data_IF_950749888156
#
_entry.id   IF_950749888156
#
_cell.length_a   1.000
_cell.length_b   1.000
_cell.length_c   1.000
_cell.angle_alpha   90.00
_cell.angle_beta   90.00
_cell.angle_gamma   90.00
#
_symmetry.space_group_name_H-M   'P 1'
#
loop_
_entity.id
_entity.type
_entity.pdbx_description
1 polymer ?
#
# COMPACT_ATOMS: atom_id res chain seq x y z
N UNK A 1 28.06 -84.35 25.59
CA UNK A 1 27.65 -82.88 26.41
C UNK A 1 27.84 -81.58 25.39
N UNK A 2 27.05 -81.15 24.86
CA UNK A 2 27.64 -79.81 23.63
C UNK A 2 26.60 -78.36 24.61
N UNK A 3 27.26 -77.72 24.80
CA UNK A 3 27.04 -76.42 26.08
C UNK A 3 26.59 -75.61 24.22
N UNK A 4 25.38 -75.65 24.08
CA UNK A 4 24.98 -73.91 23.01
C UNK A 4 24.85 -72.77 23.93
N UNK A 5 25.95 -71.64 23.44
CA UNK A 5 26.09 -70.37 23.85
C UNK A 5 25.08 -69.72 22.96
N UNK A 6 23.67 -68.92 23.36
CA UNK A 6 22.90 -68.40 22.97
C UNK A 6 23.60 -66.82 22.79
N UNK A 7 23.79 -66.15 21.78
CA UNK A 7 23.94 -65.12 22.01
C UNK A 7 22.68 -63.88 21.85
N UNK A 8 22.50 -63.38 22.71
CA UNK A 8 21.62 -62.01 22.62
C UNK A 8 22.06 -60.59 22.12
N UNK A 9 21.74 -60.61 20.70
CA UNK A 9 21.88 -59.34 20.19
C UNK A 9 20.76 -58.55 20.60
N UNK A 10 20.75 -57.49 21.54
CA UNK A 10 20.04 -56.26 22.08
C UNK A 10 19.92 -55.64 21.19
N UNK A 11 18.90 -55.23 19.81
CA UNK A 11 19.12 -54.22 18.99
C UNK A 11 18.80 -52.81 20.11
N UNK A 12 19.49 -51.93 20.14
CA UNK A 12 19.08 -50.37 20.41
C UNK A 12 18.17 -49.83 19.42
N UNK A 13 17.26 -50.02 19.18
CA UNK A 13 16.01 -48.92 18.48
C UNK A 13 16.46 -47.54 18.69
N UNK A 14 17.71 -46.61 17.97
CA UNK A 14 17.86 -45.31 18.35
C UNK A 14 16.53 -44.46 17.96
N UNK A 15 15.50 -44.57 18.66
CA UNK A 15 14.13 -42.89 18.39
C UNK A 15 14.83 -41.96 18.06
N UNK A 16 15.32 -41.44 16.79
CA UNK A 16 15.47 -40.46 16.30
C UNK A 16 14.46 -39.58 16.31
N UNK A 17 14.11 -38.27 17.02
CA UNK A 17 12.91 -37.61 17.58
C UNK A 17 12.73 -37.07 15.95
N UNK A 18 11.39 -37.50 15.41
CA UNK A 18 11.18 -37.12 14.12
C UNK A 18 10.85 -34.81 14.46
N UNK A 19 11.05 -34.70 13.96
CA UNK A 19 11.35 -33.04 14.33
C UNK A 19 9.77 -33.01 13.76
N UNK A 20 9.00 -32.49 14.56
CA UNK A 20 7.72 -31.96 14.50
C UNK A 20 7.66 -30.76 13.16
N UNK A 21 6.68 -30.95 12.27
CA UNK A 21 6.52 -29.96 11.01
C UNK A 21 6.15 -28.44 11.86
N UNK A 22 6.81 -27.80 11.27
CA UNK A 22 6.33 -26.16 11.92
C UNK A 22 5.14 -25.72 12.16
N UNK A 23 4.79 -25.04 13.07
CA UNK A 23 3.39 -24.69 13.65
C UNK A 23 3.30 -23.72 12.25
N UNK A 24 1.53 -23.80 11.58
CA UNK A 24 1.58 -22.58 10.52
C UNK A 24 0.63 -21.79 11.25
N UNK A 25 1.04 -20.25 11.01
CA UNK A 25 0.72 -19.18 11.22
C UNK A 25 0.14 -18.71 9.82
N UNK A 26 -1.65 -17.98 9.81
CA UNK A 26 -1.77 -17.54 8.92
C UNK A 26 -2.41 -15.85 9.36
N UNK A 27 -1.57 -15.48 8.53
CA UNK A 27 -1.89 -13.78 8.33
C UNK A 27 -2.95 -13.65 7.15
N UNK A 28 -3.87 -12.70 7.61
CA UNK A 28 -4.39 -12.51 6.20
C UNK A 28 -4.19 -11.12 5.56
N UNK A 29 -4.42 -10.45 4.40
CA UNK A 29 -4.40 -9.70 3.97
C UNK A 29 -5.52 -9.11 2.85
N UNK A 30 -5.88 -7.20 3.40
CA UNK A 30 -6.70 -7.16 2.62
C UNK A 30 -6.88 -6.09 2.29
N UNK A 31 -6.45 -5.87 0.96
CA UNK A 31 -6.53 -4.54 0.07
C UNK A 31 -7.37 -3.74 -0.40
N UNK A 32 -7.79 -2.81 -1.22
CA UNK A 32 -8.36 -2.38 -1.32
C UNK A 32 -9.18 -2.93 -2.49
N UNK A 33 -8.37 -3.09 -3.43
CA UNK A 33 -8.54 -3.94 -4.90
C UNK A 33 -7.52 -4.40 -5.29
N UNK A 34 -7.58 -5.58 -5.93
CA UNK A 34 -6.68 -6.71 -6.73
C UNK A 34 -6.28 -6.08 -7.93
N UNK A 35 -7.01 -4.61 -8.62
CA UNK A 35 -6.34 -4.63 -9.95
C UNK A 35 -5.62 -3.34 -10.03
N UNK A 36 -5.28 -2.67 -8.65
CA UNK A 36 -4.53 -1.42 -7.91
C UNK A 36 -3.24 -2.29 -7.90
N UNK A 37 -2.56 -1.71 -9.42
CA UNK A 37 -0.56 -2.33 -9.47
C UNK A 37 0.16 -2.13 -7.32
N UNK A 38 -0.15 -1.02 -7.24
CA UNK A 38 0.05 -0.77 -5.56
C UNK A 38 0.38 -1.77 -4.88
N UNK A 39 -1.33 -2.09 -4.97
CA UNK A 39 -1.72 -3.57 -3.42
C UNK A 39 -1.15 -4.80 -4.03
N UNK A 40 -0.24 -5.03 -5.38
CA UNK A 40 0.28 -6.50 -5.99
C UNK A 40 1.69 -6.31 -5.01
N UNK A 41 2.37 -4.94 -5.21
CA UNK A 41 3.50 -4.29 -4.45
C UNK A 41 4.01 -4.83 -2.99
N UNK A 42 2.18 -4.27 -2.57
CA UNK A 42 2.07 -4.76 -1.02
C UNK A 42 1.81 -6.73 -0.89
N UNK A 43 1.29 -6.91 -1.66
CA UNK A 43 1.01 -8.91 -1.50
C UNK A 43 2.54 -9.43 -1.79
N UNK A 44 3.27 -9.06 -2.70
CA UNK A 44 4.42 -9.15 -2.81
C UNK A 44 5.43 -9.29 -1.37
N UNK A 45 5.28 -8.02 -1.09
CA UNK A 45 5.85 -7.38 0.31
C UNK A 45 5.69 -8.36 1.20
N UNK A 46 4.23 -9.19 1.76
CA UNK A 46 3.95 -9.50 2.38
C UNK A 46 4.03 -11.05 2.46
N UNK A 47 4.50 -11.85 1.28
CA UNK A 47 4.86 -12.89 0.70
C UNK A 47 6.33 -13.31 0.95
N UNK A 48 6.92 -12.10 0.62
CA UNK A 48 8.43 -12.12 1.13
C UNK A 48 8.96 -12.05 2.52
N UNK A 49 8.09 -11.04 3.30
CA UNK A 49 8.05 -11.46 5.07
C UNK A 49 7.73 -12.35 5.40
N UNK A 50 6.44 -13.47 5.05
CA UNK A 50 5.97 -14.32 5.03
C UNK A 50 7.44 -15.50 5.10
N UNK A 51 7.88 -15.61 3.97
CA UNK A 51 9.38 -16.33 3.83
C UNK A 51 10.10 -16.32 4.85
N UNK A 52 10.53 -14.64 4.88
CA UNK A 52 12.21 -14.38 5.62
C UNK A 52 11.75 -14.52 6.94
N UNK A 53 10.32 -14.39 7.30
CA UNK A 53 10.32 -14.19 8.64
C UNK A 53 9.78 -15.50 9.30
N UNK A 54 9.74 -16.61 8.56
CA UNK A 54 9.41 -18.23 9.06
C UNK A 54 10.72 -19.06 9.67
N UNK A 55 11.23 -18.20 8.93
CA UNK A 55 12.88 -19.14 9.14
C UNK A 55 13.13 -18.32 10.51
N UNK A 56 13.23 -17.32 10.99
CA UNK A 56 13.44 -16.37 11.89
C UNK A 56 12.56 -16.83 13.20
N UNK A 57 11.30 -17.32 12.94
CA UNK A 57 10.93 -17.82 14.16
C UNK A 57 10.53 -19.25 14.01
N UNK A 58 10.94 -20.11 13.05
CA UNK A 58 10.51 -21.46 12.86
C UNK A 58 9.20 -21.68 13.11
N UNK A 59 8.25 -21.05 12.07
CA UNK A 59 7.31 -21.08 11.97
C UNK A 59 6.86 -21.28 10.23
N UNK A 60 5.78 -21.94 9.81
CA UNK A 60 5.87 -21.95 8.45
C UNK A 60 4.04 -20.75 8.46
N UNK A 61 4.75 -19.55 8.02
CA UNK A 61 4.08 -18.11 8.08
C UNK A 61 3.26 -18.33 6.58
N UNK A 62 1.84 -18.33 6.49
CA UNK A 62 1.36 -18.38 5.37
C UNK A 62 0.64 -16.70 4.84
N UNK A 63 0.24 -16.12 4.56
CA UNK A 63 -0.51 -15.28 3.44
C UNK A 63 -1.99 -15.77 2.86
N UNK A 64 -2.84 -15.00 3.53
CA UNK A 64 -4.07 -15.66 2.85
C UNK A 64 -4.78 -13.79 2.73
N UNK A 65 -4.62 -13.88 0.85
CA UNK A 65 -5.05 -13.08 0.49
C UNK A 65 -6.51 -12.81 -0.04
N UNK A 66 -7.09 -12.12 0.37
CA UNK A 66 -8.62 -11.61 0.50
C UNK A 66 -9.14 -10.65 -0.16
N UNK A 67 -8.31 -9.73 -0.86
CA UNK A 67 -8.91 -8.65 -1.35
C UNK A 67 -9.50 -8.73 -2.21
N UNK A 68 -10.82 -7.64 -2.68
CA UNK A 68 -11.79 -7.55 -3.55
C UNK A 68 -11.27 -7.45 -4.99
N UNK A 69 -11.69 -8.00 -6.23
CA UNK A 69 -11.34 -7.56 -7.13
C UNK A 69 -11.78 -6.03 -7.43
N UNK A 70 -12.46 -5.28 -7.22
CA UNK A 70 -12.44 -4.07 -7.48
C UNK A 70 -12.75 -3.34 -5.72
N UNK A 71 -13.03 -2.33 -5.64
CA UNK A 71 -12.80 -1.23 -4.23
C UNK A 71 -14.42 -1.49 -4.05
N UNK A 72 -14.52 -1.82 -2.88
CA UNK A 72 -16.05 -2.19 -2.19
C UNK A 72 -15.47 -2.66 -0.79
N UNK A 73 -16.06 -1.89 -0.26
CA UNK A 73 -15.22 -1.74 1.58
C UNK A 73 -16.51 -2.98 1.89
N UNK A 74 -17.78 -2.91 1.62
CA UNK A 74 -18.80 -4.25 1.92
C UNK A 74 -18.10 -5.71 1.94
N UNK A 75 -17.40 -6.12 0.64
CA UNK A 75 -16.21 -7.00 0.05
C UNK A 75 -15.22 -6.97 1.38
N UNK A 76 -14.64 -5.78 1.52
CA UNK A 76 -13.42 -5.95 2.37
C UNK A 76 -13.51 -6.40 3.85
N UNK A 77 -15.29 -5.69 4.49
CA UNK A 77 -15.43 -6.01 5.84
C UNK A 77 -16.17 -7.85 5.56
N UNK A 78 -16.52 -8.35 5.24
CA UNK A 78 -16.57 -9.44 4.47
C UNK A 78 -15.42 -10.73 4.63
N UNK A 79 -14.46 -10.16 3.61
CA UNK A 79 -13.09 -10.75 3.82
C UNK A 79 -12.53 -10.81 5.57
N UNK A 80 -12.65 -9.42 5.77
CA UNK A 80 -12.38 -9.89 7.40
C UNK A 80 -12.50 -10.80 8.63
N UNK A 81 -14.22 -10.44 8.17
CA UNK A 81 -14.68 -11.75 8.76
C UNK A 81 -14.46 -13.19 8.64
N UNK A 82 -14.04 -13.03 7.27
CA UNK A 82 -14.21 -14.99 6.90
C UNK A 82 -12.93 -15.16 7.08
N UNK A 83 -11.87 -14.06 7.11
CA UNK A 83 -10.27 -14.93 7.78
C UNK A 83 -10.45 -15.13 8.78
N UNK A 84 -11.09 -14.43 10.13
CA UNK A 84 -11.50 -14.61 11.50
C UNK A 84 -11.36 -16.03 11.46
N UNK A 85 -12.98 -16.08 10.98
CA UNK A 85 -13.58 -17.67 10.81
C UNK A 85 -12.59 -18.68 10.31
N UNK A 86 -11.94 -18.70 9.05
CA UNK A 86 -10.40 -19.46 8.92
C UNK A 86 -9.71 -19.66 9.89
N UNK A 87 -9.50 -18.97 10.95
CA UNK A 87 -8.50 -19.29 11.84
C UNK A 87 -7.58 -18.34 11.56
N UNK A 88 -7.25 -16.94 10.76
CA UNK A 88 -6.68 -16.57 10.88
C UNK A 88 -5.69 -15.39 12.12
N UNK A 89 -4.63 -15.59 12.16
CA UNK A 89 -4.08 -15.05 13.68
C UNK A 89 -3.40 -13.47 13.37
N UNK A 90 -3.94 -13.09 12.48
CA UNK A 90 -3.57 -11.63 12.57
C UNK A 90 -4.01 -10.99 10.99
N UNK A 91 -4.70 -9.90 10.70
CA UNK A 91 -5.02 -9.75 9.63
C UNK A 91 -4.14 -7.96 9.29
N UNK A 92 -4.13 -7.48 7.58
CA UNK A 92 -3.07 -6.21 8.03
C UNK A 92 -4.51 -6.12 6.50
N UNK A 93 -4.91 -4.40 6.51
CA UNK A 93 -6.05 -4.03 6.18
C UNK A 93 -5.72 -2.46 5.60
N UNK A 94 -6.10 -2.28 4.21
CA UNK A 94 -5.99 -1.10 3.83
C UNK A 94 -7.91 -0.47 3.16
N UNK A 95 -7.93 -0.02 4.20
CA UNK A 95 -9.41 0.30 4.20
C UNK A 95 -10.16 0.96 3.06
N UNK A 96 -10.96 1.08 2.17
CA UNK A 96 -11.39 2.26 0.87
C UNK A 96 -12.25 2.75 1.90
N UNK A 97 -13.18 2.46 3.08
CA UNK A 97 -13.73 3.06 3.94
C UNK A 97 -13.70 2.94 5.66
N UNK A 98 -13.44 4.01 6.03
CA UNK A 98 -12.93 3.80 7.25
C UNK A 98 -14.27 3.32 8.04
N UNK A 99 -15.07 4.24 7.90
CA UNK A 99 -16.13 3.84 8.90
C UNK A 99 -17.13 2.34 8.38
N UNK A 100 -17.44 1.99 7.66
CA UNK A 100 -17.78 0.88 6.95
C UNK A 100 -17.25 -0.01 7.79
N UNK A 101 -15.41 0.06 7.95
CA UNK A 101 -14.55 -1.35 8.53
C UNK A 101 -14.13 -1.20 9.55
N UNK A 102 -14.86 0.00 10.15
CA UNK A 102 -14.43 0.00 12.00
C UNK A 102 -15.03 -1.03 12.73
N UNK A 103 -16.05 -1.73 12.38
CA UNK A 103 -16.87 -2.64 13.19
C UNK A 103 -16.51 -3.85 13.08
N UNK A 104 -15.83 -4.32 11.30
CA UNK A 104 -15.27 -5.47 11.12
C UNK A 104 -13.60 -6.00 12.11
N UNK A 105 -13.20 -4.24 11.63
CA UNK A 105 -11.87 -4.64 12.50
C UNK A 105 -12.19 -5.02 13.68
N UNK A 106 -13.27 -3.96 14.67
CA UNK A 106 -13.56 -4.26 16.21
C UNK A 106 -14.04 -5.70 16.34
N UNK A 107 -14.41 -6.17 15.68
CA UNK A 107 -15.10 -7.24 15.77
C UNK A 107 -13.84 -8.57 15.83
N UNK A 108 -13.12 -8.54 14.65
CA UNK A 108 -11.59 -9.25 14.66
C UNK A 108 -11.01 -9.25 16.05
N UNK A 109 -10.48 -8.43 16.55
CA UNK A 109 -9.99 -7.57 17.64
C UNK A 109 -10.59 -8.23 18.77
N UNK A 110 -11.63 -8.24 18.65
CA UNK A 110 -12.44 -8.63 20.12
C UNK A 110 -12.35 -10.43 20.18
N UNK A 111 -12.21 -11.21 18.96
CA UNK A 111 -12.16 -12.57 18.78
C UNK A 111 -10.79 -13.05 18.96
N UNK A 112 -9.85 -11.68 19.54
CA UNK A 112 -7.94 -12.16 19.66
C UNK A 112 -7.53 -11.72 18.26
N UNK A 113 -8.00 -11.62 17.22
CA UNK A 113 -6.91 -11.32 16.41
C UNK A 113 -6.69 -9.54 16.40
N UNK A 114 -5.35 -9.43 16.22
CA UNK A 114 -4.48 -8.24 16.34
C UNK A 114 -4.89 -7.78 14.61
N UNK A 115 -5.50 -6.50 14.34
CA UNK A 115 -5.18 -6.02 12.98
C UNK A 115 -4.50 -5.03 12.98
N UNK A 116 -3.80 -4.71 11.91
CA UNK A 116 -2.40 -3.81 11.25
C UNK A 116 -3.05 -3.14 10.71
N UNK A 117 -3.27 -1.97 9.99
CA UNK A 117 -3.76 -0.93 8.88
C UNK A 117 -2.31 -0.49 8.07
N UNK A 118 -2.68 -0.35 6.71
CA UNK A 118 -1.30 -0.01 6.11
C UNK A 118 -2.30 1.07 4.58
N UNK A 119 -1.38 1.98 4.36
CA UNK A 119 -1.79 2.89 3.62
C UNK A 119 -3.17 4.04 3.84
N UNK A 120 -4.18 3.18 3.89
CA UNK A 120 -5.38 3.54 4.49
C UNK A 120 -5.82 3.36 5.77
N UNK A 121 -5.78 3.75 7.06
CA UNK A 121 -6.38 3.71 8.15
C UNK A 121 -7.87 3.89 8.31
N UNK A 122 -8.34 3.48 9.84
CA UNK A 122 -9.44 2.83 10.13
C UNK A 122 -9.12 3.96 11.83
N UNK A 123 -8.61 5.14 12.05
CA UNK A 123 -8.62 5.24 13.22
C UNK A 123 -8.97 5.38 14.40
N UNK A 124 -10.32 5.24 14.06
CA UNK A 124 -11.37 5.16 15.30
C UNK A 124 -11.60 3.21 15.49
N UNK A 125 -10.75 2.42 14.84
CA UNK A 125 -11.05 1.09 14.95
C UNK A 125 -9.97 0.39 16.15
N UNK A 126 -10.40 -0.49 16.62
CA UNK A 126 -9.51 -0.90 17.36
C UNK A 126 -7.77 -1.41 16.87
N UNK A 127 -7.37 -1.30 15.99
CA UNK A 127 -6.56 -1.56 15.14
C UNK A 127 -5.46 -1.35 16.28
N UNK A 128 -4.22 -2.08 16.37
CA UNK A 128 -2.93 -1.80 17.12
C UNK A 128 -2.00 -0.80 16.41
N UNK A 129 -1.97 -0.74 15.23
CA UNK A 129 -1.23 0.26 14.46
C UNK A 129 -1.39 0.25 12.42
N UNK A 130 -0.84 1.55 12.57
CA UNK A 130 -1.00 1.79 11.10
C UNK A 130 0.71 1.88 10.41
N UNK A 131 0.67 1.53 9.18
CA UNK A 131 1.90 1.74 8.44
C UNK A 131 1.56 2.26 7.09
N UNK A 132 2.23 3.71 6.74
CA UNK A 132 2.18 4.18 5.77
C UNK A 132 2.86 5.53 5.57
N UNK A 133 2.49 6.33 4.37
CA UNK A 133 2.84 8.08 4.68
C UNK A 133 1.92 8.59 5.39
N UNK A 134 2.46 10.22 6.02
CA UNK A 134 0.85 11.01 6.68
C UNK A 134 1.10 11.22 4.93
N UNK A 135 -0.51 11.29 5.51
CA UNK A 135 -1.50 11.98 4.19
C UNK A 135 -1.33 13.50 3.77
N UNK A 136 -1.73 14.10 4.76
CA UNK A 136 -1.34 15.65 4.79
C UNK A 136 -0.41 15.91 4.57
N UNK A 137 0.80 15.74 5.10
CA UNK A 137 2.07 16.02 4.18
C UNK A 137 2.45 15.29 2.77
N UNK A 138 2.28 14.26 3.02
CA UNK A 138 1.85 13.49 0.86
C UNK A 138 1.54 15.06 0.40
N UNK A 139 -0.36 15.22 0.79
CA UNK A 139 -0.97 16.31 0.08
C UNK A 139 0.30 17.84 -0.18
N UNK A 140 0.97 17.62 1.22
CA UNK A 140 1.69 19.68 0.84
C UNK A 140 2.72 18.93 -0.29
N UNK A 141 3.34 17.94 0.37
CA UNK A 141 4.70 17.62 -0.82
C UNK A 141 4.37 17.79 -1.93
N UNK A 142 2.50 16.91 -2.16
CA UNK A 142 2.71 16.85 -4.16
C UNK A 142 2.55 18.30 -4.28
N UNK A 143 2.06 18.95 -3.58
CA UNK A 143 1.67 20.65 -3.85
C UNK A 143 2.58 21.54 -3.92
N UNK A 144 4.03 21.40 -2.92
CA UNK A 144 5.05 22.50 -2.90
C UNK A 144 5.82 21.94 -4.14
N UNK A 145 6.27 20.58 -4.73
CA UNK A 145 6.97 20.22 -6.31
C UNK A 145 6.23 21.07 -6.92
N UNK A 146 4.92 20.51 -7.03
CA UNK A 146 3.78 21.61 -8.25
C UNK A 146 4.04 22.46 -8.34
N UNK A 147 3.95 23.28 -7.06
CA UNK A 147 4.73 25.03 -6.99
C UNK A 147 5.42 25.30 -7.71
N UNK A 148 6.72 24.48 -6.86
CA UNK A 148 8.02 24.96 -7.45
C UNK A 148 8.49 24.58 -9.03
N UNK A 149 7.71 23.58 -9.69
CA UNK A 149 7.68 23.28 -11.24
C UNK A 149 7.13 24.34 -12.17
N UNK A 150 5.89 25.31 -11.65
CA UNK A 150 4.98 26.12 -11.70
C UNK A 150 5.74 27.14 -11.90
N UNK A 151 6.96 27.47 -10.84
CA UNK A 151 7.09 29.10 -10.15
C UNK A 151 6.43 29.49 -9.89
N UNK A 152 5.31 29.52 -8.92
CA UNK A 152 4.88 29.71 -7.93
C UNK A 152 3.29 30.40 -8.46
N UNK A 153 3.03 30.56 -9.36
CA UNK A 153 1.51 30.75 -10.64
C UNK A 153 1.06 29.50 -11.48
N UNK A 154 -0.37 29.74 -11.58
CA UNK A 154 -1.02 29.29 -12.24
C UNK A 154 -2.45 28.69 -11.67
N UNK A 155 -3.02 27.76 -12.43
CA UNK A 155 -4.31 27.50 -12.49
C UNK A 155 -4.20 25.79 -12.47
N UNK A 156 -4.70 25.14 -11.08
CA UNK A 156 -4.28 23.76 -10.70
C UNK A 156 -5.59 23.01 -10.40
N UNK A 157 -5.63 22.10 -10.86
CA UNK A 157 -6.64 21.01 -11.02
C UNK A 157 -6.09 20.04 -9.84
N UNK A 158 -7.06 19.36 -8.79
CA UNK A 158 -6.77 18.06 -8.19
C UNK A 158 -7.33 17.15 -8.46
N UNK A 159 -6.87 16.12 -9.06
CA UNK A 159 -7.18 14.58 -9.14
C UNK A 159 -7.08 13.63 -7.77
N UNK A 160 -8.38 13.43 -7.70
CA UNK A 160 -8.43 12.49 -6.19
C UNK A 160 -9.21 11.59 -6.51
N UNK A 161 -9.27 10.19 -6.06
CA UNK A 161 -9.62 9.31 -6.06
C UNK A 161 -10.98 9.02 -5.24
N UNK A 162 -11.67 8.01 -4.37
CA UNK A 162 -12.97 8.08 -3.79
C UNK A 162 -12.53 8.97 -2.48
N UNK A 163 -14.09 9.86 -2.76
CA UNK A 163 -14.23 10.92 -1.90
C UNK A 163 -14.47 10.37 -0.78
N UNK A 164 -14.93 9.08 -0.14
CA UNK A 164 -14.96 8.52 1.15
C UNK A 164 -13.65 7.84 1.84
N UNK A 165 -12.41 8.14 1.03
CA UNK A 165 -11.49 7.03 1.18
C UNK A 165 -10.11 8.05 2.55
N UNK A 166 -10.07 7.81 3.49
CA UNK A 166 -9.66 9.24 4.27
C UNK A 166 -8.49 9.24 4.48
N UNK A 167 -7.08 8.49 3.77
CA UNK A 167 -5.99 9.11 2.62
C UNK A 167 -6.14 9.74 1.90
N UNK A 168 -7.01 9.90 1.10
CA UNK A 168 -7.26 10.92 0.30
C UNK A 168 -7.39 12.19 0.34
N UNK A 169 -8.67 12.11 0.89
CA UNK A 169 -9.35 13.28 1.83
C UNK A 169 -8.24 14.22 2.62
N UNK A 170 -6.89 13.78 3.10
CA UNK A 170 -5.82 14.05 3.87
C UNK A 170 -5.12 14.63 3.09
N UNK A 171 -4.67 13.80 1.94
CA UNK A 171 -3.94 14.37 0.53
C UNK A 171 -4.48 15.52 0.03
N UNK A 172 -5.85 15.49 -0.17
CA UNK A 172 -6.76 16.69 -0.52
C UNK A 172 -6.41 17.67 0.36
N UNK A 173 -6.69 17.77 1.65
CA UNK A 173 -6.35 18.76 2.62
C UNK A 173 -5.07 19.33 2.68
N UNK A 174 -4.13 18.74 2.17
CA UNK A 174 -2.92 19.03 2.04
C UNK A 174 -2.13 19.90 1.34
N UNK A 175 -3.25 19.19 0.02
CA UNK A 175 -2.73 20.14 -1.19
C UNK A 175 -3.06 21.63 -0.87
N UNK A 176 -4.47 21.89 -0.21
CA UNK A 176 -4.98 23.10 -0.20
C UNK A 176 -4.32 23.85 0.75
N UNK A 177 -3.80 23.45 1.65
CA UNK A 177 -2.83 24.23 2.90
C UNK A 177 -1.95 24.22 1.76
N UNK A 178 -1.01 23.55 1.13
CA UNK A 178 0.52 24.43 0.73
C UNK A 178 -0.40 25.32 -0.45
N UNK A 179 -1.36 25.00 -1.38
CA UNK A 179 -1.55 25.88 -2.59
C UNK A 179 -1.38 27.31 -1.65
N UNK A 180 -2.61 27.34 -0.73
CA UNK A 180 -2.59 28.38 0.22
C UNK A 180 -1.48 29.64 0.42
N UNK A 181 -0.36 28.76 0.60
CA UNK A 181 1.30 29.82 0.52
C UNK A 181 1.57 30.37 -0.72
N UNK A 182 0.83 29.95 -1.78
CA UNK A 182 1.34 30.95 -2.90
C UNK A 182 0.31 31.89 -3.77
N UNK A 183 0.19 32.43 -3.44
CA UNK A 183 -1.16 33.84 -4.17
C UNK A 183 -0.88 33.78 -5.46
N UNK A 184 -0.63 33.72 -6.23
CA UNK A 184 -0.08 32.78 -8.13
C UNK A 184 -0.96 31.94 -8.31
N UNK A 185 -0.84 31.17 -7.31
CA UNK A 185 -1.85 29.67 -7.71
C UNK A 185 -3.22 30.05 -7.46
N UNK A 186 -4.15 29.16 -8.16
CA UNK A 186 -5.32 28.99 -7.81
C UNK A 186 -5.74 27.64 -7.85
N UNK A 187 -6.53 26.87 -6.96
CA UNK A 187 -6.86 25.68 -7.66
C UNK A 187 -8.50 26.00 -8.04
N UNK A 188 -8.26 25.23 -9.16
CA UNK A 188 -9.93 25.24 -9.74
C UNK A 188 -11.24 24.22 -9.02
N UNK A 189 -10.45 23.53 -9.16
CA UNK A 189 -11.55 22.53 -8.51
C UNK A 189 -10.83 20.99 -7.63
N UNK A 190 -11.46 19.85 -7.21
CA UNK A 190 -11.10 18.54 -6.65
C UNK A 190 -11.96 18.06 -7.40
N UNK A 191 -11.55 17.19 -8.22
CA UNK A 191 -11.80 15.98 -9.50
C UNK A 191 -11.91 14.85 -8.67
N UNK A 192 -12.95 14.11 -8.45
CA UNK A 192 -13.13 12.91 -8.08
C UNK A 192 -13.42 11.52 -9.46
N UNK A 193 -13.08 10.62 -9.09
CA UNK A 193 -12.81 9.37 -10.19
C UNK A 193 -13.03 8.03 -9.31
N UNK A 194 -13.26 7.12 -9.99
CA UNK A 194 -13.53 5.61 -9.12
C UNK A 194 -11.68 5.49 -9.99
N UNK A 195 -11.32 4.34 -8.71
CA UNK A 195 -9.89 4.44 -8.74
C UNK A 195 -9.17 3.17 -9.97
N UNK A 196 -9.69 3.51 -11.38
CA UNK A 196 -9.34 2.76 -11.89
C UNK A 196 -8.12 3.96 -13.22
N UNK A 197 -7.41 3.38 -13.78
CA UNK A 197 -6.86 3.99 -14.87
C UNK A 197 -7.64 4.94 -15.62
N UNK A 198 -8.42 3.69 -16.24
CA UNK A 198 -9.30 4.41 -17.35
C UNK A 198 -10.03 5.75 -17.07
N UNK A 199 -10.77 5.60 -16.03
CA UNK A 199 -11.86 6.09 -15.60
C UNK A 199 -10.67 7.64 -15.12
N UNK A 200 -9.65 7.45 -14.34
CA UNK A 200 -8.91 8.68 -14.05
C UNK A 200 -8.21 9.52 -15.16
N UNK A 201 -7.84 8.83 -16.34
CA UNK A 201 -7.46 8.66 -17.55
C UNK A 201 -8.44 10.37 -18.10
N UNK A 202 -9.66 9.51 -18.23
CA UNK A 202 -10.72 9.46 -19.24
C UNK A 202 -11.22 11.37 -18.70
N UNK A 203 -11.39 11.73 -17.11
CA UNK A 203 -11.65 12.33 -16.34
C UNK A 203 -10.27 13.67 -16.24
N UNK A 204 -9.45 13.27 -16.51
CA UNK A 204 -7.99 14.65 -17.02
C UNK A 204 -8.67 15.02 -18.23
N UNK A 205 -8.94 14.13 -19.16
CA UNK A 205 -9.35 14.82 -21.02
C UNK A 205 -10.60 15.31 -20.36
N UNK A 206 -11.64 15.12 -20.13
CA UNK A 206 -12.68 15.67 -19.74
C UNK A 206 -13.03 16.92 -19.28
N UNK A 207 -11.44 17.10 -18.06
CA UNK A 207 -11.46 18.58 -17.37
C UNK A 207 -10.92 19.02 -18.37
N UNK A 208 -9.57 19.02 -18.83
CA UNK A 208 -8.63 19.67 -19.70
C UNK A 208 -9.94 20.42 -20.95
N UNK A 209 -10.07 19.87 -21.90
CA UNK A 209 -11.18 20.29 -22.53
C UNK A 209 -12.49 21.27 -22.11
N UNK A 210 -12.54 20.65 -20.59
CA UNK A 210 -13.69 22.04 -20.25
C UNK A 210 -13.05 23.26 -19.95
N UNK A 211 -11.72 23.09 -19.54
CA UNK A 211 -10.67 23.87 -18.62
C UNK A 211 -9.45 23.96 -19.45
N UNK A 212 -9.77 24.88 -20.14
CA UNK A 212 -8.15 25.18 -21.43
C UNK A 212 -7.51 26.02 -20.45
N UNK A 213 -7.51 26.82 -19.45
CA UNK A 213 -6.70 27.46 -18.59
C UNK A 213 -5.83 27.00 -17.49
N UNK A 214 -6.43 25.49 -17.30
CA UNK A 214 -5.28 24.84 -16.43
C UNK A 214 -3.84 24.47 -17.13
N UNK A 215 -3.13 24.91 -16.04
CA UNK A 215 -1.77 24.65 -16.11
C UNK A 215 -0.70 23.86 -15.12
N UNK A 216 -1.86 23.17 -14.36
CA UNK A 216 -0.82 22.31 -13.75
C UNK A 216 -2.31 21.44 -12.94
N UNK A 217 -0.75 19.71 -12.70
CA UNK A 217 -2.24 19.18 -11.85
C UNK A 217 -1.37 18.31 -11.01
N UNK A 218 -2.23 18.37 -9.85
CA UNK A 218 -2.16 17.79 -8.42
C UNK A 218 -2.50 16.25 -8.47
N UNK A 219 -1.96 15.35 -8.46
CA UNK A 219 -2.53 13.96 -8.87
C UNK A 219 -2.42 13.40 -7.75
N UNK A 220 -3.05 13.20 -6.54
CA UNK A 220 -2.91 12.85 -5.09
C UNK A 220 -2.91 10.96 -4.77
N UNK A 221 -2.81 10.45 -6.18
CA UNK A 221 -2.74 9.05 -6.83
C UNK A 221 -2.09 8.61 -7.90
N UNK A 222 -1.31 7.51 -8.18
CA UNK A 222 -1.09 6.92 -9.43
C UNK A 222 -1.98 6.56 -10.71
N UNK A 223 -3.49 7.12 -10.63
CA UNK A 223 -3.98 5.93 -11.30
C UNK A 223 -4.18 6.36 -12.64
N UNK A 224 -3.86 7.85 -13.13
CA UNK A 224 -4.06 7.82 -14.93
C UNK A 224 -2.74 7.57 -15.18
N UNK A 225 -1.40 7.43 -14.73
CA UNK A 225 -0.14 7.14 -14.80
C UNK A 225 0.10 5.67 -14.24
N UNK A 226 -0.59 5.12 -14.48
CA UNK A 226 -1.03 3.46 -14.76
C UNK A 226 -1.20 2.78 -15.73
N UNK A 227 -1.54 3.97 -17.14
CA UNK A 227 -2.02 3.38 -18.64
C UNK A 227 -0.95 4.33 -19.28
N UNK A 228 -0.66 3.94 -20.48
CA UNK A 228 -0.07 4.98 -21.47
C UNK A 228 -0.89 5.78 -21.96
N UNK A 229 -0.23 7.06 -22.53
CA UNK A 229 -0.49 8.60 -23.13
C UNK A 229 -2.04 8.93 -22.15
N UNK A 230 -1.97 8.76 -20.73
CA UNK A 230 -2.89 9.80 -20.33
C UNK A 230 -2.79 11.12 -20.15
N UNK A 231 -1.79 11.33 -20.36
CA UNK A 231 -1.49 13.04 -20.28
C UNK A 231 -1.56 13.32 -22.00
N UNK A 232 -2.57 14.20 -22.67
CA UNK A 232 -2.45 14.55 -24.27
C UNK A 232 -1.58 15.42 -24.54
N UNK A 233 -1.21 16.39 -23.42
CA UNK A 233 -0.71 17.69 -23.45
C UNK A 233 1.01 17.48 -24.06
N UNK A 234 1.48 18.47 -24.54
CA UNK A 234 2.87 18.24 -24.63
C UNK A 234 3.76 18.52 -23.65
N UNK A 235 4.68 17.80 -23.32
CA UNK A 235 5.82 17.68 -22.08
C UNK A 235 5.90 19.49 -21.68
N UNK A 236 6.03 19.62 -20.94
CA UNK A 236 6.56 21.08 -19.87
C UNK A 236 5.11 22.10 -20.58
N UNK A 237 3.94 22.12 -21.31
CA UNK A 237 2.93 23.10 -21.26
C UNK A 237 1.99 22.72 -20.43
N UNK A 238 1.85 21.83 -19.84
CA UNK A 238 1.19 21.40 -18.65
C UNK A 238 1.65 20.96 -17.05
N UNK A 239 2.23 21.87 -16.08
CA UNK A 239 2.66 20.56 -15.07
C UNK A 239 1.81 19.31 -14.28
N UNK A 240 2.67 18.58 -13.73
CA UNK A 240 2.30 17.49 -13.46
C UNK A 240 3.02 16.62 -12.70
N UNK A 241 2.20 16.79 -10.88
CA UNK A 241 3.33 16.46 -10.14
C UNK A 241 2.34 15.03 -9.37
N UNK A 242 2.54 14.04 -9.01
CA UNK A 242 1.94 12.72 -8.93
C UNK A 242 2.41 11.99 -7.72
N UNK A 243 1.44 11.11 -7.01
CA UNK A 243 1.84 10.67 -6.06
C UNK A 243 2.23 8.83 -6.47
N UNK A 244 2.71 8.26 -5.94
CA UNK A 244 3.12 6.82 -6.89
C UNK A 244 4.69 6.88 -7.83
N UNK A 245 5.10 5.84 -7.75
CA UNK A 245 5.97 5.96 -9.11
C UNK A 245 6.54 4.19 -9.65
N UNK A 246 5.71 3.67 -10.01
CA UNK A 246 5.35 2.53 -10.36
C UNK A 246 5.75 2.38 -11.79
N UNK A 247 5.82 1.09 -12.39
CA UNK A 247 6.67 1.25 -13.55
C UNK A 247 6.21 1.68 -14.80
N UNK A 248 4.78 1.59 -14.65
CA UNK A 248 4.30 2.68 -16.14
C UNK A 248 4.40 4.41 -15.48
N UNK A 249 4.14 4.38 -14.50
CA UNK A 249 5.05 6.19 -14.05
C UNK A 249 5.84 6.61 -14.71
N UNK A 250 7.18 5.72 -14.48
CA UNK A 250 8.28 5.88 -14.59
C UNK A 250 8.09 6.46 -16.29
N UNK A 251 7.85 5.64 -17.12
CA UNK A 251 7.60 6.78 -18.31
C UNK A 251 7.34 8.06 -18.48
N UNK A 252 6.77 8.58 -17.49
CA UNK A 252 6.27 10.12 -17.52
C UNK A 252 7.24 10.53 -17.35
N UNK A 253 8.31 10.58 -16.21
CA UNK A 253 9.19 10.75 -15.98
C UNK A 253 10.12 11.11 -17.26
N UNK A 254 10.83 10.07 -17.77
CA UNK A 254 11.65 10.02 -19.33
C UNK A 254 10.70 10.53 -20.02
N UNK A 255 9.80 11.10 -20.50
CA UNK A 255 9.04 11.55 -21.32
C UNK A 255 8.70 13.04 -20.91
N UNK A 256 9.28 13.75 -19.76
CA UNK A 256 8.92 14.43 -19.57
C UNK A 256 7.84 15.34 -19.29
N UNK A 257 6.76 14.46 -19.40
CA UNK A 257 5.15 15.16 -18.84
C UNK A 257 4.94 15.28 -17.22
N UNK A 258 5.74 14.45 -16.21
CA UNK A 258 5.90 14.51 -15.05
C UNK A 258 7.34 14.39 -14.52
N UNK A 259 7.36 15.85 -14.09
CA UNK A 259 9.04 16.26 -13.42
C UNK A 259 9.43 15.30 -12.44
N UNK A 260 7.94 15.45 -11.41
CA UNK A 260 8.31 14.40 -10.10
C UNK A 260 7.26 13.78 -10.16
N UNK A 261 7.39 12.69 -9.59
CA UNK A 261 6.76 11.21 -8.89
C UNK A 261 6.85 10.92 -7.26
N UNK A 262 6.27 11.52 -6.64
CA UNK A 262 6.29 10.96 -4.85
C UNK A 262 5.97 9.69 -4.72
N UNK A 263 6.89 8.64 -4.82
CA UNK A 263 6.81 7.43 -4.77
C UNK A 263 6.56 6.74 -3.42
N UNK A 264 5.23 6.36 -3.22
CA UNK A 264 5.14 5.37 -1.93
C UNK A 264 5.99 4.14 -1.66
N UNK A 265 6.05 3.49 -0.42
CA UNK A 265 6.82 2.26 -0.61
C UNK A 265 6.00 1.15 0.02
N UNK A 266 4.95 1.45 -1.43
CA UNK A 266 4.15 -0.06 -1.50
C UNK A 266 4.34 -1.70 -0.98
N UNK A 267 5.93 -1.79 -1.34
CA UNK A 267 6.22 -2.56 -1.34
C UNK A 267 6.40 -3.39 0.53
N UNK A 268 6.97 -2.70 0.69
CA UNK A 268 6.79 -2.31 2.67
C UNK A 268 5.53 -2.01 3.44
N UNK A 269 4.50 -2.00 2.79
CA UNK A 269 3.06 -1.77 3.32
C UNK A 269 2.87 -3.52 3.58
N UNK A 270 3.01 -4.19 2.38
CA UNK A 270 2.88 -5.75 2.82
C UNK A 270 4.01 -6.29 3.76
N UNK A 271 4.75 -6.13 3.84
CA UNK A 271 6.23 -6.54 4.50
C UNK A 271 6.30 -6.05 5.87
N UNK A 272 6.37 -4.81 6.33
CA UNK A 272 6.60 -4.56 7.58
C UNK A 272 4.74 -4.56 8.01
N UNK A 273 3.90 -4.80 7.49
CA UNK A 273 2.65 -5.63 8.30
C UNK A 273 2.56 -6.49 8.85
N UNK A 274 2.90 -7.51 7.92
CA UNK A 274 4.12 -8.96 8.45
C UNK A 274 3.76 -9.02 9.59
N UNK A 275 5.44 -7.56 9.45
CA UNK A 275 6.48 -8.05 10.38
C UNK A 275 6.20 -7.56 11.95
N UNK A 276 5.22 -6.50 11.61
CA UNK A 276 4.60 -5.75 12.72
C UNK A 276 3.62 -7.05 13.69
N UNK A 277 2.83 -7.39 13.13
CA UNK A 277 1.35 -8.56 13.68
C UNK A 277 3.00 -9.57 14.11
N UNK A 278 3.86 -10.84 13.83
CA UNK A 278 4.20 -11.21 13.89
C UNK A 278 5.25 -10.33 15.19
N UNK A 279 5.85 -9.47 15.44
CA UNK A 279 6.23 -8.60 16.72
C UNK A 279 4.82 -9.00 17.74
N UNK A 280 3.63 -8.38 17.21
CA UNK A 280 2.29 -8.69 17.95
C UNK A 280 1.88 -10.11 18.52
N UNK A 281 2.15 -11.33 17.45
CA UNK A 281 1.30 -12.53 18.06
C UNK A 281 2.51 -13.05 18.76
N UNK A 282 4.21 -13.21 17.87
CA UNK A 282 4.93 -13.84 18.47
C UNK A 282 5.42 -13.30 19.83
N UNK A 283 6.01 -12.14 19.44
CA UNK A 283 7.13 -11.73 20.54
C UNK A 283 6.16 -10.65 21.84
N UNK A 284 4.91 -11.01 21.71
CA UNK A 284 4.02 -10.14 22.43
C UNK A 284 4.40 -8.51 22.88
N UNK A 285 4.74 -8.36 21.96
CA UNK A 285 5.87 -6.62 21.44
C UNK A 285 4.62 -5.28 20.64
N UNK A 286 4.14 -4.50 21.20
CA UNK A 286 3.76 -3.06 20.64
C UNK A 286 4.73 -2.47 19.89
N UNK A 287 4.18 -1.57 18.72
CA UNK A 287 5.37 -0.56 17.86
C UNK A 287 5.57 0.41 19.50
N UNK A 288 6.44 1.05 19.03
CA UNK A 288 6.26 2.83 19.78
C UNK A 288 5.32 3.49 19.61
N UNK A 289 5.10 3.73 18.67
CA UNK A 289 3.41 4.22 18.11
C UNK A 289 2.33 3.68 17.70
N UNK A 290 1.04 4.49 17.60
CA UNK A 290 -0.02 3.96 16.58
C UNK A 290 -0.10 3.85 14.90
N UNK A 291 1.39 4.81 14.89
CA UNK A 291 1.77 5.28 13.48
C UNK A 291 2.77 5.01 13.60
N UNK A 292 3.51 4.60 12.39
CA UNK A 292 4.58 4.11 11.87
C UNK A 292 4.67 4.86 10.70
N UNK A 293 5.30 5.72 10.50
CA UNK A 293 5.46 6.81 9.21
C UNK A 293 6.53 6.04 8.24
N UNK A 294 5.94 5.94 6.53
CA UNK A 294 7.06 6.00 6.28
C UNK A 294 7.62 7.34 5.22
N UNK A 295 8.46 7.98 4.76
CA UNK A 295 8.62 9.31 4.05
C UNK A 295 8.31 8.22 2.10
N UNK A 296 7.58 9.81 1.74
CA UNK A 296 8.14 9.67 0.38
C UNK A 296 9.52 9.70 -0.31
N UNK A 297 9.58 8.95 -1.21
CA UNK A 297 10.87 8.73 -2.35
C UNK A 297 10.58 9.94 -3.90
N UNK A 298 11.26 10.84 -3.51
CA UNK A 298 11.23 11.41 -4.71
C UNK A 298 11.70 11.48 -5.98
N UNK A 299 10.90 11.07 -6.97
CA UNK A 299 11.65 10.50 -8.48
C UNK A 299 11.80 11.49 -9.14
N UNK A 300 12.45 11.34 -9.75
CA UNK A 300 12.84 12.80 -11.10
C UNK A 300 13.83 12.04 -11.64
N UNK A 301 14.01 13.15 -12.84
CA UNK A 301 14.97 12.39 -14.34
C UNK A 301 16.37 11.75 -13.76
N UNK A 302 16.99 12.44 -12.75
CA UNK A 302 17.92 11.96 -11.87
C UNK A 302 18.46 10.99 -11.12
N UNK A 303 16.83 10.48 -10.76
CA UNK A 303 17.15 8.91 -10.29
C UNK A 303 16.46 7.97 -10.77
N UNK A 304 15.01 8.04 -11.46
CA UNK A 304 14.42 6.87 -12.40
C UNK A 304 15.12 6.11 -12.69
N UNK A 305 16.36 5.92 -13.19
CA UNK A 305 16.87 4.30 -13.72
C UNK A 305 17.13 3.49 -12.42
N UNK A 306 17.80 4.33 -11.29
CA UNK A 306 18.69 3.69 -10.04
C UNK A 306 16.70 3.28 -9.59
N UNK A 307 16.31 3.90 -9.08
CA UNK A 307 14.57 3.65 -8.46
C UNK A 307 13.82 2.63 -9.36
N UNK A 308 13.55 2.57 -10.50
CA UNK A 308 13.34 1.52 -11.59
C UNK A 308 13.89 -0.06 -10.86
N UNK A 309 15.15 0.11 -10.86
CA UNK A 309 15.96 -1.11 -10.35
C UNK A 309 15.00 -2.46 -9.08
N UNK A 310 14.22 -1.35 -8.20
CA UNK A 310 13.49 -1.71 -7.16
C UNK A 310 12.38 -2.64 -7.89
N UNK A 311 11.95 -2.24 -8.25
CA UNK A 311 10.80 -2.86 -9.15
C UNK A 311 10.72 -4.57 -9.97
N UNK A 312 12.15 -4.97 -10.03
CA UNK A 312 12.53 -5.96 -10.46
C UNK A 312 11.84 -7.37 -9.18
N UNK A 313 11.76 -6.94 -7.89
CA UNK A 313 12.15 -7.15 -6.43
C UNK A 313 10.32 -7.16 -6.51
N UNK A 314 9.69 -5.71 -6.35
CA UNK A 314 8.84 -5.74 -5.88
C UNK A 314 7.04 -5.76 -6.72
N UNK A 315 7.30 -6.39 -7.84
CA UNK A 315 5.81 -6.60 -8.44
C UNK A 315 6.67 -8.25 -8.84
N UNK A 316 4.96 -9.05 -8.78
CA UNK A 316 5.03 -10.38 -8.76
C UNK A 316 5.59 -10.42 -10.15
N UNK A 317 6.39 -11.90 -10.19
CA UNK A 317 7.01 -12.64 -11.46
C UNK A 317 6.06 -13.34 -12.48
#
# INVERSE_FOLDING_TARGET
MKKILALLIAALASTVPALAAPRTLTIGLVAKSQGNPVFQAARVGAMDAAKDLSAKYGLNIRIDWRTPNEEDSQKQAEAIEQLVLAGAEGIAVSCSDANKLTDAINSAVNNGVPVATFDSDAPASKRFVTYGVDDLECGIQTMAELAKVMHGKGVVAVLAGNPNAPNLQRRVQGVKQEAAKFPGISIRDVYYHKETPQDAAAKIEQVMQANPDITGWALIGGWPLFTENALKWQPGTVQCVSVDALPAQLAYIRSGHVPVLLGQQCYQWGYRSVELLLQKIVEKKNPPAVKEISALIPVTKDNVEAYAKNWDKWLPK
#
